data_IF_736494506430
#
_entry.id   IF_736494506430
#
_cell.length_a   1.000
_cell.length_b   1.000
_cell.length_c   1.000
_cell.angle_alpha   90.00
_cell.angle_beta   90.00
_cell.angle_gamma   90.00
#
_symmetry.space_group_name_H-M   'P 1'
#
loop_
_entity.id
_entity.type
_entity.pdbx_description
1 polymer ?
#
# COMPACT_ATOMS: atom_id res chain seq x y z
N UNK A 1 23.64 18.65 4.30
CA UNK A 1 24.12 18.22 3.52
C UNK A 1 22.55 17.72 2.67
N UNK A 2 22.96 18.12 1.42
CA UNK A 2 21.87 18.07 0.26
C UNK A 2 21.20 16.33 0.57
N UNK A 3 20.51 15.96 0.79
CA UNK A 3 19.83 14.32 0.28
C UNK A 3 19.83 14.38 -1.14
N UNK A 4 20.75 13.62 -1.56
CA UNK A 4 20.54 13.21 -3.48
C UNK A 4 19.39 12.82 -3.65
N UNK A 5 18.21 13.10 -4.91
CA UNK A 5 16.96 12.21 -4.68
C UNK A 5 16.90 11.00 -4.74
N UNK A 6 16.60 10.23 -4.57
CA UNK A 6 16.20 8.54 -4.50
C UNK A 6 16.16 8.38 -5.46
N UNK A 7 16.61 7.46 -6.43
CA UNK A 7 16.09 7.30 -7.88
C UNK A 7 14.52 6.53 -7.29
N UNK A 8 13.71 7.46 -8.28
CA UNK A 8 12.34 7.27 -7.79
C UNK A 8 11.79 5.70 -8.28
N UNK A 9 11.56 4.83 -8.09
CA UNK A 9 10.65 3.99 -8.44
C UNK A 9 10.08 3.95 -9.62
N UNK A 10 9.96 3.09 -10.48
CA UNK A 10 9.39 3.11 -11.96
C UNK A 10 8.19 2.69 -11.31
N UNK A 11 7.10 3.60 -12.44
CA UNK A 11 5.71 2.49 -12.38
C UNK A 11 5.28 1.35 -12.73
N UNK A 12 4.82 0.45 -11.96
CA UNK A 12 4.67 -0.98 -12.89
C UNK A 12 3.17 -1.49 -12.20
N UNK A 13 2.86 -1.73 -13.15
CA UNK A 13 1.11 -2.77 -13.25
C UNK A 13 1.74 -3.97 -12.23
N UNK A 14 0.39 -3.84 -11.52
CA UNK A 14 0.20 -4.70 -10.23
C UNK A 14 -1.43 -5.47 -10.76
N UNK A 15 -1.64 -6.72 -10.62
CA UNK A 15 -3.01 -7.76 -10.42
C UNK A 15 -3.26 -7.47 -9.10
N UNK A 16 -4.82 -7.38 -8.99
CA UNK A 16 -5.63 -7.20 -7.74
C UNK A 16 -5.26 -9.21 -8.23
N UNK A 17 -4.80 -9.83 -7.24
CA UNK A 17 -5.25 -11.29 -6.45
C UNK A 17 -5.93 -11.36 -6.08
N UNK A 18 -6.28 -10.72 -5.17
CA UNK A 18 -7.62 -11.08 -3.74
C UNK A 18 -8.03 -9.45 -3.23
N UNK A 19 -9.38 -9.21 -3.04
CA UNK A 19 -10.06 -8.70 -2.30
C UNK A 19 -10.92 -9.01 -1.01
N UNK A 20 -10.97 -8.63 0.00
CA UNK A 20 -11.25 -8.89 1.18
C UNK A 20 -11.82 -7.84 2.04
N UNK A 21 -13.19 -7.67 2.42
CA UNK A 21 -14.09 -6.59 2.97
C UNK A 21 -13.55 -6.88 4.57
N UNK A 22 -13.21 -6.04 5.19
CA UNK A 22 -12.83 -5.72 7.08
C UNK A 22 -13.62 -5.41 7.63
N UNK A 23 -14.55 -3.80 6.98
CA UNK A 23 -15.62 -3.72 7.53
C UNK A 23 -16.12 -2.80 6.74
N UNK A 24 -17.04 -1.97 7.21
CA UNK A 24 -18.10 -1.27 6.35
C UNK A 24 -17.37 -0.43 5.39
N UNK A 25 -16.82 -0.09 6.17
CA UNK A 25 -15.84 1.28 5.16
C UNK A 25 -13.88 1.00 5.08
N UNK A 26 -13.84 -0.24 4.98
CA UNK A 26 -11.97 -1.06 4.99
C UNK A 26 -12.24 -2.10 4.23
N UNK A 27 -11.70 -2.18 2.58
CA UNK A 27 -11.52 -3.13 1.97
C UNK A 27 -9.82 -3.43 1.81
N UNK A 28 -9.37 -4.69 2.26
CA UNK A 28 -7.88 -5.43 1.84
C UNK A 28 -8.33 -5.76 0.55
N UNK A 29 -7.08 -5.44 -0.37
CA UNK A 29 -6.49 -5.28 -1.04
C UNK A 29 -5.65 -6.00 -2.00
N UNK A 30 -5.19 -7.67 -2.12
CA UNK A 30 -3.66 -7.75 -2.34
C UNK A 30 -3.13 -8.09 -3.92
N UNK A 31 -2.61 -7.52 -4.26
CA UNK A 31 -2.00 -6.79 -5.57
C UNK A 31 -0.67 -8.03 -5.59
N UNK A 32 -0.60 -8.75 -6.85
CA UNK A 32 0.87 -9.10 -7.33
C UNK A 32 1.09 -8.25 -8.89
N UNK A 33 2.66 -7.25 -8.05
CA UNK A 33 3.11 -6.55 -8.64
C UNK A 33 4.07 -7.56 -10.18
N UNK A 34 4.07 -6.69 -11.59
CA UNK A 34 4.66 -7.41 -12.26
C UNK A 34 5.83 -7.65 -12.75
N UNK A 35 6.53 -7.09 -11.82
CA UNK A 35 8.16 -6.66 -11.36
C UNK A 35 8.50 -7.20 -9.81
N UNK A 36 9.74 -7.84 -9.88
CA UNK A 36 9.90 -8.15 -7.75
C UNK A 36 9.88 -6.94 -7.27
N UNK A 37 9.05 -7.04 -6.05
CA UNK A 37 8.62 -5.84 -5.12
C UNK A 37 9.46 -6.34 -3.84
N UNK A 38 9.84 -5.56 -3.21
CA UNK A 38 10.31 -5.49 -1.95
C UNK A 38 10.32 -4.56 -1.40
N UNK A 39 9.80 -4.13 0.05
CA UNK A 39 9.62 -2.55 1.10
C UNK A 39 9.68 -3.35 2.58
N UNK A 40 9.78 -2.04 3.06
CA UNK A 40 10.68 -2.57 4.29
C UNK A 40 8.61 -2.01 5.52
N UNK A 41 8.68 -2.70 6.53
CA UNK A 41 7.76 -2.31 7.41
C UNK A 41 7.04 -0.88 7.81
N UNK A 42 6.26 -0.73 7.09
CA UNK A 42 6.07 1.21 7.28
C UNK A 42 5.80 1.99 5.99
N UNK A 43 6.78 1.55 4.96
CA UNK A 43 6.42 2.16 3.80
C UNK A 43 5.07 2.06 3.22
N UNK A 44 5.14 3.17 1.91
CA UNK A 44 4.05 3.09 0.71
C UNK A 44 4.11 3.02 -0.38
N UNK A 45 3.11 2.81 -1.18
CA UNK A 45 2.79 3.07 -2.69
C UNK A 45 2.20 3.70 -2.89
N UNK A 46 2.61 4.89 -4.16
CA UNK A 46 1.16 5.29 -4.95
C UNK A 46 0.81 4.61 -5.77
N UNK A 47 -0.69 4.90 -5.97
CA UNK A 47 -1.34 4.34 -7.12
C UNK A 47 -2.07 5.15 -7.88
N UNK A 48 -1.97 4.63 -8.63
CA UNK A 48 -2.85 5.71 -10.16
C UNK A 48 -3.55 5.04 -10.63
N UNK A 49 -4.50 5.54 -11.29
CA UNK A 49 -5.37 5.40 -11.99
C UNK A 49 -6.03 6.23 -13.28
N UNK A 50 -5.87 6.20 -14.45
CA UNK A 50 -5.71 6.66 -15.40
C UNK A 50 -7.38 6.28 -16.74
N UNK A 51 -8.37 7.10 -16.35
CA UNK A 51 -9.57 7.48 -16.98
C UNK A 51 -9.84 7.42 -18.60
N UNK A 52 -11.03 6.69 -19.05
CA UNK A 52 -10.85 6.57 -20.60
C UNK A 52 -10.06 8.00 -20.98
N UNK A 53 -10.74 9.04 -20.69
CA UNK A 53 -10.33 10.42 -21.28
C UNK A 53 -8.72 10.91 -21.25
N UNK A 54 -7.94 10.13 -20.29
CA UNK A 54 -6.73 10.39 -20.04
C UNK A 54 -6.20 11.28 -18.27
N UNK A 55 -7.80 11.43 -17.71
CA UNK A 55 -6.85 12.05 -16.33
C UNK A 55 -6.74 11.16 -15.18
N UNK A 56 -5.79 11.48 -14.74
CA UNK A 56 -4.99 10.18 -14.08
C UNK A 56 -5.33 11.41 -12.38
N UNK A 57 -5.92 10.21 -11.46
CA UNK A 57 -5.93 10.19 -10.70
C UNK A 57 -4.85 9.45 -9.30
N UNK A 58 -3.89 10.15 -8.37
CA UNK A 58 -2.95 9.66 -6.93
C UNK A 58 -2.89 9.53 -5.95
N UNK A 59 -2.98 8.07 -5.45
CA UNK A 59 -3.03 8.32 -4.58
C UNK A 59 -1.93 7.84 -3.21
N UNK A 60 -1.50 7.99 -2.40
CA UNK A 60 -0.81 6.94 -1.75
C UNK A 60 -1.14 6.17 -0.59
N UNK A 61 -0.59 4.82 -0.06
CA UNK A 61 -1.23 3.63 0.46
C UNK A 61 -0.22 2.83 1.47
N UNK A 62 -0.46 3.17 2.56
CA UNK A 62 0.33 2.21 3.13
C UNK A 62 0.11 0.53 2.98
N UNK A 63 1.46 0.43 2.56
CA UNK A 63 1.61 -1.36 2.42
C UNK A 63 1.05 -2.27 4.28
N UNK A 64 -0.07 -3.05 3.96
CA UNK A 64 -0.23 -3.78 5.55
C UNK A 64 0.15 -5.11 5.54
N UNK A 65 1.03 -5.62 4.30
CA UNK A 65 1.56 -6.74 4.40
C UNK A 65 3.11 -6.47 5.27
N UNK A 66 3.59 -7.83 6.23
CA UNK A 66 5.00 -8.05 6.27
C UNK A 66 6.19 -8.11 4.98
N UNK A 67 7.40 -7.65 5.38
CA UNK A 67 8.25 -7.76 3.77
C UNK A 67 8.11 -9.23 3.42
N UNK A 68 7.94 -9.86 4.36
CA UNK A 68 8.51 -11.52 4.52
C UNK A 68 6.83 -12.51 3.84
N UNK A 69 5.71 -11.42 3.41
CA UNK A 69 4.76 -12.15 3.15
C UNK A 69 4.63 -13.00 1.40
N UNK A 70 5.66 -13.05 0.75
CA UNK A 70 5.66 -13.15 -0.57
C UNK A 70 6.32 -11.95 -1.35
N UNK A 71 5.65 -12.41 -2.32
CA UNK A 71 5.97 -11.45 -4.22
C UNK A 71 4.67 -10.54 -4.12
N UNK A 72 3.68 -10.28 -3.52
CA UNK A 72 2.62 -10.08 -3.49
C UNK A 72 2.54 -8.35 -2.20
N UNK A 73 1.90 -7.32 -2.31
CA UNK A 73 1.51 -6.45 -1.01
C UNK A 73 -0.07 -6.66 -0.91
N UNK A 74 -0.49 -6.42 0.80
CA UNK A 74 -1.75 -5.65 0.98
C UNK A 74 -1.50 -4.61 0.90
N UNK A 75 -2.66 -4.03 0.67
CA UNK A 75 -3.18 -2.58 0.68
C UNK A 75 -4.60 -2.83 1.30
N UNK A 76 -4.69 -1.84 2.59
CA UNK A 76 -6.13 -1.93 3.07
C UNK A 76 -6.23 -0.19 3.02
N UNK A 77 -7.83 0.05 1.82
CA UNK A 77 -8.10 1.12 1.62
C UNK A 77 -9.63 1.35 2.21
N UNK A 78 -8.86 2.62 3.08
CA UNK A 78 -10.76 3.05 3.72
C UNK A 78 -11.57 3.60 2.32
N UNK A 79 -12.96 3.90 2.55
CA UNK A 79 -13.86 4.36 1.87
C UNK A 79 -14.26 5.64 2.16
N UNK A 80 -13.58 7.03 1.65
CA UNK A 80 -13.74 8.04 1.78
C UNK A 80 -14.93 8.70 0.49
N UNK A 81 -16.31 8.95 0.77
CA UNK A 81 -17.17 9.32 -0.32
C UNK A 81 -17.36 10.31 -0.97
N UNK A 82 -15.98 10.81 -0.69
CA UNK A 82 -15.79 12.36 -1.46
C UNK A 82 -14.22 12.20 -2.35
N UNK A 83 -13.93 10.83 -2.30
CA UNK A 83 -12.28 10.41 -2.78
C UNK A 83 -12.21 10.39 -4.28
N UNK A 84 -11.59 10.79 -5.14
CA UNK A 84 -11.44 9.80 -6.39
C UNK A 84 -10.69 8.57 -6.95
N UNK A 85 -10.01 7.67 -5.81
CA UNK A 85 -9.80 7.00 -5.75
C UNK A 85 -10.13 6.04 -4.83
N UNK A 86 -10.55 6.10 -3.72
CA UNK A 86 -11.14 4.89 -2.84
C UNK A 86 -12.60 4.35 -2.93
N UNK A 87 -13.94 5.34 -4.20
CA UNK A 87 -14.72 4.87 -4.16
C UNK A 87 -14.28 3.62 -5.72
N UNK A 88 -13.14 4.31 -6.41
CA UNK A 88 -13.20 3.27 -7.65
C UNK A 88 -12.84 1.75 -7.14
N UNK A 89 -12.08 1.55 -5.88
CA UNK A 89 -11.49 0.19 -5.20
C UNK A 89 -13.28 0.07 -4.86
N UNK A 90 -13.70 0.54 -3.56
CA UNK A 90 -15.04 -0.29 -2.90
C UNK A 90 -15.99 -0.49 -4.21
N UNK A 91 -15.90 0.49 -5.20
CA UNK A 91 -17.46 0.34 -6.14
C UNK A 91 -16.83 -0.81 -7.53
N UNK A 92 -15.79 -0.76 -7.69
CA UNK A 92 -15.62 -1.11 -9.27
C UNK A 92 -14.35 -2.06 -9.03
N UNK A 93 -13.90 -1.59 -8.45
CA UNK A 93 -12.42 -2.75 -8.78
C UNK A 93 -12.38 -4.12 -8.53
N UNK A 94 -12.04 -5.51 -8.97
CA UNK A 94 -12.39 -6.99 -8.99
C UNK A 94 -11.11 -7.45 -9.11
N UNK A 95 -11.00 -8.55 -8.36
CA UNK A 95 -9.67 -9.27 -8.87
C UNK A 95 -9.68 -9.81 -10.33
N UNK A 96 -8.82 -9.88 -11.01
CA UNK A 96 -7.95 -9.47 -12.06
C UNK A 96 -7.60 -8.43 -12.72
N UNK A 97 -8.15 -6.92 -11.97
CA UNK A 97 -7.47 -5.82 -12.65
C UNK A 97 -6.56 -5.20 -12.55
N UNK A 98 -5.83 -4.75 -13.57
CA UNK A 98 -4.32 -4.28 -13.62
C UNK A 98 -4.59 -2.88 -12.87
N UNK A 99 -3.93 -2.81 -11.96
CA UNK A 99 -3.50 -1.17 -11.65
C UNK A 99 -2.38 -0.36 -11.53
N UNK A 100 -1.98 0.62 -11.77
CA UNK A 100 -0.68 1.23 -11.63
C UNK A 100 -0.13 1.65 -10.30
N UNK A 101 1.09 0.98 -10.04
CA UNK A 101 1.77 1.34 -8.58
C UNK A 101 3.04 1.99 -9.23
N UNK A 102 3.46 2.57 -7.67
CA UNK A 102 4.73 2.99 -7.75
C UNK A 102 5.31 2.90 -6.24
N UNK A 103 6.68 2.14 -6.15
CA UNK A 103 7.28 2.37 -4.82
C UNK A 103 7.97 0.83 -4.57
N UNK A 104 8.26 0.71 -3.29
CA UNK A 104 8.18 1.33 -2.33
C UNK A 104 8.81 2.67 -1.81
N UNK A 105 7.45 3.40 -1.70
CA UNK A 105 7.84 4.84 -0.91
C UNK A 105 8.20 5.21 0.83
N UNK A 106 8.96 5.98 1.09
CA UNK A 106 8.86 6.47 2.36
C UNK A 106 10.25 6.02 2.87
N UNK A 107 10.80 5.90 4.20
CA UNK A 107 11.86 5.15 4.82
C UNK A 107 11.69 6.13 5.76
N UNK A 108 11.40 7.27 6.89
CA UNK A 108 11.21 7.82 7.94
C UNK A 108 10.04 7.19 9.11
N UNK A 109 9.25 6.31 8.06
CA UNK A 109 8.38 5.61 9.08
C UNK A 109 8.39 3.97 9.24
N UNK A 110 9.91 3.10 9.42
CA UNK A 110 10.20 2.07 9.35
C UNK A 110 10.26 1.62 10.33
N UNK A 111 10.23 0.55 10.73
CA UNK A 111 10.71 -0.50 12.15
C UNK A 111 10.99 -1.71 11.24
N UNK A 112 12.16 -2.44 11.46
CA UNK A 112 13.19 -3.47 11.73
C UNK A 112 13.17 -4.18 12.48
N UNK A 113 13.28 -5.50 12.75
CA UNK A 113 13.51 -6.31 13.72
C UNK A 113 14.74 -6.37 14.33
N UNK A 114 15.74 -5.81 14.15
CA UNK A 114 16.88 -4.95 14.30
C UNK A 114 16.86 -3.76 15.04
N UNK A 115 15.77 -3.00 15.31
CA UNK A 115 15.73 -2.23 16.26
C UNK A 115 14.93 -2.86 17.44
N UNK A 116 14.25 -4.13 17.58
CA UNK A 116 14.33 -4.55 18.98
C UNK A 116 13.35 -4.10 20.06
N UNK A 117 13.79 -4.81 20.68
CA UNK A 117 12.67 -4.21 22.42
C UNK A 117 11.09 -4.15 21.92
N UNK A 118 10.64 -3.38 23.25
CA UNK A 118 9.17 -3.39 23.58
C UNK A 118 8.90 -2.07 22.07
N UNK A 119 7.27 -2.64 21.82
CA UNK A 119 7.06 -1.43 20.41
C UNK A 119 5.54 -1.11 21.00
N UNK A 120 5.39 -0.02 20.96
CA UNK A 120 4.47 1.04 21.52
C UNK A 120 4.00 1.79 20.13
N UNK A 121 2.34 0.98 19.64
CA UNK A 121 2.36 1.45 18.11
C UNK A 121 0.96 2.13 18.50
N UNK A 122 0.82 3.62 17.62
CA UNK A 122 -0.67 4.56 17.96
C UNK A 122 -1.21 4.11 16.69
N UNK A 123 -2.42 4.44 16.60
CA UNK A 123 -2.77 4.61 15.31
C UNK A 123 -4.15 4.89 15.57
N UNK A 124 -5.29 5.54 14.17
CA UNK A 124 -6.72 5.69 14.25
C UNK A 124 -6.77 5.98 12.75
N UNK A 125 -8.04 5.52 12.45
CA UNK A 125 -8.51 4.98 11.26
C UNK A 125 -7.62 4.27 10.34
N UNK A 126 -7.37 4.58 8.91
CA UNK A 126 -6.56 4.03 7.78
C UNK A 126 -4.70 4.16 8.41
N UNK A 127 -4.58 5.20 9.56
CA UNK A 127 -3.49 5.44 10.23
C UNK A 127 -2.72 3.82 11.33
N UNK A 128 -3.42 2.51 11.34
CA UNK A 128 -3.35 1.64 11.55
C UNK A 128 -2.87 0.59 10.47
N UNK A 129 -2.99 0.81 9.19
CA UNK A 129 -2.48 -0.19 8.21
C UNK A 129 -0.66 -0.24 8.11
N UNK A 130 0.24 0.80 8.29
CA UNK A 130 1.79 0.63 8.29
C UNK A 130 1.71 0.32 9.52
N UNK A 131 1.20 0.25 10.97
CA UNK A 131 1.24 -0.24 11.81
C UNK A 131 1.07 -2.09 12.24
N UNK A 132 0.23 -2.56 10.89
CA UNK A 132 -0.52 -3.46 10.77
C UNK A 132 1.01 -4.92 10.14
N UNK A 133 1.56 -3.81 9.10
CA UNK A 133 2.89 -4.54 8.60
C UNK A 133 3.64 -4.69 9.74
N UNK A 134 4.14 -3.81 10.83
CA UNK A 134 4.79 -3.87 11.65
C UNK A 134 4.48 -5.31 12.98
N UNK A 135 3.22 -5.00 12.89
CA UNK A 135 3.17 -6.67 13.83
C UNK A 135 3.05 -7.79 13.28
N UNK A 136 2.79 -7.77 11.80
CA UNK A 136 3.17 -8.52 11.17
C UNK A 136 4.54 -9.18 11.09
N UNK A 137 5.27 -8.46 10.81
CA UNK A 137 7.00 -8.46 10.38
C UNK A 137 7.39 -8.82 11.55
N UNK A 138 7.59 -8.61 13.03
CA UNK A 138 7.77 -8.56 14.17
C UNK A 138 7.72 -10.11 14.68
N UNK A 139 7.14 -10.96 13.79
CA UNK A 139 7.02 -12.09 14.53
C UNK A 139 7.65 -13.51 14.70
#
# INVERSE_FOLDING_TARGET
>A
MSAEPQPQSPWQTATISRIEKRTPRVTSFWFQPSRPFTHLAGQHVDVRLTAPDGYQARRSYSIASAPEAGAGIELAIERLDDGEVSPFFHDVAAVGDEIELRGPLGGHFIWEASDGGPVLLVGGGSGVVPLMAMVRHRR
#
